data_IF_869091084331
#
_entry.id   IF_869091084331
#
_cell.length_a   1.000
_cell.length_b   1.000
_cell.length_c   1.000
_cell.angle_alpha   90.00
_cell.angle_beta   90.00
_cell.angle_gamma   90.00
#
_symmetry.space_group_name_H-M   'P 1'
#
loop_
_entity.id
_entity.type
_entity.pdbx_description
1 polymer ?
#
# COMPACT_ATOMS: atom_id res chain seq x y z
N UNK A 1 -21.13 7.55 -20.90
CA UNK A 1 -20.19 8.55 -20.08
C UNK A 1 -21.18 9.45 -18.97
N UNK A 2 -20.93 9.81 -18.25
CA UNK A 2 -21.74 10.54 -16.75
C UNK A 2 -21.62 11.92 -17.24
N UNK A 3 -22.90 12.66 -17.17
CA UNK A 3 -23.20 14.03 -17.74
C UNK A 3 -22.34 15.32 -17.54
N UNK A 4 -21.78 14.81 -16.47
CA UNK A 4 -20.53 15.66 -15.77
C UNK A 4 -18.80 15.70 -16.80
N UNK A 5 -18.78 14.61 -17.67
CA UNK A 5 -17.92 14.60 -17.84
C UNK A 5 -17.25 14.84 -19.86
N UNK A 6 -18.21 15.44 -20.03
CA UNK A 6 -18.95 15.72 -21.73
C UNK A 6 -17.44 16.43 -22.23
N UNK A 7 -16.99 17.91 -21.51
CA UNK A 7 -16.05 18.38 -22.19
C UNK A 7 -14.58 18.23 -21.96
N UNK A 8 -14.55 16.56 -21.14
CA UNK A 8 -13.44 16.51 -21.59
C UNK A 8 -12.96 15.11 -22.68
N UNK A 9 -11.50 15.44 -23.42
CA UNK A 9 -11.26 15.13 -24.22
C UNK A 9 -11.55 13.42 -24.38
N UNK A 10 -11.11 13.09 -25.17
CA UNK A 10 -11.57 11.46 -25.75
C UNK A 10 -10.84 10.28 -25.24
N UNK A 11 -9.46 10.55 -25.49
CA UNK A 11 -8.13 10.23 -25.48
C UNK A 11 -8.06 10.04 -23.51
N UNK A 12 -8.08 11.33 -22.85
CA UNK A 12 -8.11 11.17 -21.87
C UNK A 12 -9.20 10.61 -20.80
N UNK A 13 -10.55 10.60 -21.73
CA UNK A 13 -11.36 9.50 -20.80
C UNK A 13 -10.87 7.85 -21.38
N UNK A 14 -10.24 7.28 -22.41
CA UNK A 14 -9.91 6.55 -22.82
C UNK A 14 -8.46 5.90 -21.75
N UNK A 15 -7.52 6.95 -21.21
CA UNK A 15 -6.99 6.90 -20.82
C UNK A 15 -7.21 6.69 -19.17
N UNK A 16 -8.15 7.11 -18.57
CA UNK A 16 -8.78 7.34 -17.64
C UNK A 16 -9.44 5.65 -17.57
N UNK A 17 -10.30 5.26 -17.94
CA UNK A 17 -10.88 3.94 -18.00
C UNK A 17 -10.17 2.67 -17.73
N UNK A 18 -8.81 3.04 -18.54
CA UNK A 18 -7.33 1.87 -18.54
C UNK A 18 -6.82 1.90 -17.04
N UNK A 19 -7.15 3.29 -16.74
CA UNK A 19 -6.13 3.47 -15.21
C UNK A 19 -6.91 3.02 -14.19
N UNK A 20 -8.51 2.89 -14.46
CA UNK A 20 -8.78 2.61 -13.16
C UNK A 20 -9.12 1.46 -12.86
N UNK A 21 -8.31 0.57 -14.02
CA UNK A 21 -8.17 -1.07 -13.55
C UNK A 21 -7.17 -1.08 -12.05
N UNK A 22 -5.95 -0.17 -12.55
CA UNK A 22 -4.71 -0.62 -11.79
C UNK A 22 -5.30 0.28 -10.18
N UNK A 23 -6.48 1.78 -10.16
CA UNK A 23 -6.30 2.10 -8.94
C UNK A 23 -6.94 0.76 -7.79
N UNK A 24 -8.12 -0.36 -8.85
CA UNK A 24 -8.80 -1.77 -8.41
C UNK A 24 -7.38 -2.44 -7.26
N UNK A 25 -6.67 -2.38 -8.71
CA UNK A 25 -4.74 -3.17 -8.26
C UNK A 25 -4.82 -2.96 -6.79
N UNK A 26 -4.51 -1.74 -6.83
CA UNK A 26 -3.56 -1.28 -5.92
C UNK A 26 -4.65 -0.91 -4.51
N UNK A 27 -5.62 -0.35 -4.65
CA UNK A 27 -6.59 -0.73 -3.34
C UNK A 27 -6.77 -1.58 -2.89
N UNK A 28 -7.19 -3.13 -3.62
CA UNK A 28 -7.17 -4.19 -3.21
C UNK A 28 -6.13 -4.46 -2.45
N UNK A 29 -4.69 -4.60 -3.25
CA UNK A 29 -3.67 -5.15 -2.67
C UNK A 29 -3.02 -4.05 -1.50
N UNK A 30 -3.05 -3.04 -1.34
CA UNK A 30 -2.41 -1.98 -0.26
C UNK A 30 -3.45 -2.50 1.10
N UNK A 31 -4.96 -2.48 1.11
CA UNK A 31 -5.66 -3.18 1.83
C UNK A 31 -5.50 -4.54 2.77
N UNK A 32 -5.22 -5.54 1.43
CA UNK A 32 -4.81 -6.81 1.26
C UNK A 32 -3.62 -7.05 2.49
N UNK A 33 -2.67 -6.25 2.40
CA UNK A 33 -1.18 -6.10 2.96
C UNK A 33 -1.33 -5.68 4.45
N UNK A 34 -2.20 -4.33 4.35
CA UNK A 34 -2.36 -3.81 5.83
C UNK A 34 -3.11 -4.98 6.48
N UNK A 35 -4.29 -5.31 6.22
CA UNK A 35 -4.56 -6.21 7.20
C UNK A 35 -3.98 -7.49 7.90
N UNK A 36 -3.18 -8.39 6.84
CA UNK A 36 -2.10 -9.31 6.98
C UNK A 36 -0.88 -8.66 7.59
N UNK A 37 -0.31 -7.53 8.05
CA UNK A 37 0.29 -6.81 8.27
C UNK A 37 -0.21 -7.01 9.88
N UNK A 38 -0.84 -6.10 10.05
CA UNK A 38 -1.46 -6.05 11.45
C UNK A 38 -2.20 -7.31 12.10
N UNK A 39 -2.55 -8.59 11.43
CA UNK A 39 -3.00 -9.55 12.02
C UNK A 39 -1.71 -10.49 12.58
N UNK A 40 -0.88 -10.31 11.74
CA UNK A 40 0.41 -10.88 12.03
C UNK A 40 1.43 -10.17 13.12
N UNK A 41 1.41 -8.88 13.53
CA UNK A 41 1.82 -8.17 14.37
C UNK A 41 0.89 -8.19 15.52
N UNK A 42 -0.59 -8.47 15.41
CA UNK A 42 -1.34 -8.33 16.85
C UNK A 42 -1.05 -9.88 17.13
N UNK A 43 -0.63 -11.15 16.24
CA UNK A 43 -0.54 -12.56 16.50
C UNK A 43 0.72 -12.21 17.73
N UNK A 44 2.16 -11.83 17.24
CA UNK A 44 3.40 -11.85 17.50
C UNK A 44 3.69 -10.98 18.73
N UNK A 45 3.19 -9.57 18.46
CA UNK A 45 3.47 -8.89 19.57
C UNK A 45 2.14 -8.32 20.28
N UNK A 46 0.91 -8.81 20.24
CA UNK A 46 -0.32 -8.32 21.24
C UNK A 46 -0.62 -7.22 20.96
N UNK A 47 -1.83 -6.36 21.57
CA UNK A 47 -2.54 -5.58 21.58
C UNK A 47 -2.38 -4.20 20.83
N UNK A 48 -0.93 -3.98 21.71
CA UNK A 48 -0.15 -2.58 21.97
C UNK A 48 0.53 -2.88 21.03
N UNK A 49 1.23 -3.65 19.68
CA UNK A 49 1.69 -3.75 18.95
C UNK A 49 2.07 -2.39 18.00
N UNK A 50 1.25 -1.67 17.25
CA UNK A 50 1.30 -0.44 17.34
C UNK A 50 1.99 0.54 17.98
N UNK A 51 2.12 0.22 19.29
CA UNK A 51 2.76 1.28 20.11
C UNK A 51 4.10 0.96 20.44
N UNK A 52 4.33 -0.47 20.74
CA UNK A 52 5.41 -0.71 21.22
C UNK A 52 6.19 -1.69 20.25
N UNK A 53 5.95 -1.57 19.00
CA UNK A 53 6.77 -2.35 17.50
C UNK A 53 6.70 -1.76 16.40
N UNK A 54 6.03 -1.04 16.07
CA UNK A 54 5.63 -0.34 15.04
C UNK A 54 7.21 1.11 15.18
N UNK A 55 7.90 0.89 13.84
CA UNK A 55 8.83 2.68 14.22
C UNK A 55 8.57 3.84 14.25
N UNK A 56 8.99 4.39 15.05
CA UNK A 56 8.63 5.98 15.64
C UNK A 56 8.25 6.71 14.11
N UNK A 57 9.04 6.39 13.48
CA UNK A 57 8.96 7.35 12.09
C UNK A 57 7.92 7.19 11.90
N UNK A 58 7.32 5.95 11.24
CA UNK A 58 5.76 5.31 10.86
C UNK A 58 4.73 5.76 11.45
N UNK A 59 5.09 5.62 12.67
CA UNK A 59 4.12 5.98 13.78
C UNK A 59 3.60 7.89 13.70
N UNK A 60 4.50 8.65 13.50
CA UNK A 60 4.84 9.52 13.83
C UNK A 60 3.95 10.62 12.04
N UNK A 61 4.08 9.66 11.11
CA UNK A 61 4.12 10.32 9.85
C UNK A 61 2.63 9.63 9.67
N UNK A 62 2.17 8.42 9.92
CA UNK A 62 0.46 7.94 10.49
C UNK A 62 0.02 9.11 10.95
N UNK A 63 0.21 9.46 11.98
CA UNK A 63 -0.70 10.60 12.86
C UNK A 63 -0.76 11.87 12.33
N UNK A 64 0.47 12.32 11.90
CA UNK A 64 0.49 13.15 11.17
C UNK A 64 -0.40 13.34 10.50
N UNK A 65 -0.63 12.40 9.13
CA UNK A 65 -1.64 12.28 7.80
C UNK A 65 -3.23 12.45 8.63
N UNK A 66 -3.50 11.30 10.11
CA UNK A 66 -4.69 11.56 10.66
C UNK A 66 -4.86 13.00 10.78
N UNK A 67 -3.87 13.51 11.49
CA UNK A 67 -4.28 15.03 12.05
C UNK A 67 -4.50 16.10 11.04
N UNK A 68 -3.44 16.36 10.13
CA UNK A 68 -3.46 16.77 8.54
C UNK A 68 -4.68 16.88 7.95
N UNK A 69 -5.71 15.36 7.97
CA UNK A 69 -7.20 15.74 7.32
C UNK A 69 -8.36 15.54 8.55
N UNK A 70 -8.33 15.51 9.87
CA UNK A 70 -9.37 15.91 10.49
C UNK A 70 -8.95 17.27 11.39
N UNK A 71 -7.40 18.21 11.06
CA UNK A 71 -7.83 19.81 10.75
C UNK A 71 -8.43 20.36 9.34
N UNK A 72 -8.52 19.95 8.40
CA UNK A 72 -9.47 20.47 7.16
C UNK A 72 -10.94 20.04 7.25
N UNK A 73 -11.05 19.51 8.70
CA UNK A 73 -12.50 18.67 8.89
C UNK A 73 -13.23 18.26 8.21
N UNK A 74 -12.18 17.06 7.26
CA UNK A 74 -12.54 16.24 6.39
C UNK A 74 -13.07 14.42 7.42
N UNK A 75 -14.02 13.65 6.96
CA UNK A 75 -14.14 12.34 7.88
C UNK A 75 -13.13 11.58 7.73
N UNK A 76 -12.43 11.39 9.24
CA UNK A 76 -11.99 10.19 9.26
C UNK A 76 -11.81 9.40 8.13
N UNK A 77 -10.80 8.72 7.15
CA UNK A 77 -10.72 7.97 6.24
C UNK A 77 -10.88 6.47 6.91
N UNK A 78 -10.49 6.19 8.20
CA UNK A 78 -10.50 5.04 8.96
C UNK A 78 -10.02 5.45 10.38
N UNK A 79 -10.37 4.88 11.21
CA UNK A 79 -10.61 4.22 12.59
C UNK A 79 -8.81 3.68 12.74
N UNK A 80 -8.31 3.17 11.91
CA UNK A 80 -6.86 2.12 12.27
C UNK A 80 -5.72 3.05 11.69
N UNK A 81 -4.96 3.26 12.40
CA UNK A 81 -3.65 4.50 12.08
C UNK A 81 -2.46 3.72 10.85
N UNK A 82 -2.62 2.54 10.86
CA UNK A 82 -2.14 1.31 9.64
C UNK A 82 -3.16 2.21 8.23
N UNK A 83 -3.76 2.35 8.26
CA UNK A 83 -4.58 2.83 7.20
C UNK A 83 -3.96 4.50 6.69
N UNK A 84 -3.06 5.04 7.20
CA UNK A 84 -2.80 6.13 7.18
C UNK A 84 -0.97 6.55 6.60
N UNK A 85 -0.78 4.70 6.45
CA UNK A 85 0.71 4.36 5.93
C UNK A 85 1.14 3.69 4.28
N UNK A 86 2.01 4.34 3.87
CA UNK A 86 2.25 3.77 2.46
C UNK A 86 2.57 2.73 2.27
N UNK A 87 3.05 1.53 1.33
CA UNK A 87 3.80 0.71 0.88
C UNK A 87 5.24 0.66 1.92
N UNK A 88 5.92 1.86 1.68
CA UNK A 88 7.56 2.12 2.04
C UNK A 88 7.15 1.83 3.81
N UNK A 89 6.31 2.26 4.26
CA UNK A 89 6.07 2.72 5.24
C UNK A 89 5.57 1.18 6.14
N UNK A 90 4.98 0.48 5.30
CA UNK A 90 4.32 -1.29 5.93
C UNK A 90 5.76 -1.52 5.80
N UNK A 91 6.69 -1.71 4.82
CA UNK A 91 8.04 -2.40 4.25
C UNK A 91 9.06 -2.16 5.72
N UNK A 92 9.08 -0.67 6.46
CA UNK A 92 9.25 -0.30 7.16
C UNK A 92 9.05 -0.93 8.49
N UNK A 93 7.54 -1.59 8.81
CA UNK A 93 6.73 -2.41 9.57
C UNK A 93 7.94 -3.92 9.98
N UNK A 94 7.76 -4.44 9.00
CA UNK A 94 7.69 -5.92 7.98
C UNK A 94 9.51 -5.57 8.42
N UNK A 95 10.68 -4.34 7.93
CA UNK A 95 12.18 -5.03 8.58
C UNK A 95 12.04 -4.58 9.85
N UNK A 96 11.51 -4.42 10.80
CA UNK A 96 12.24 -3.85 11.93
C UNK A 96 11.27 -5.24 13.07
N UNK A 97 10.54 -6.00 12.29
CA UNK A 97 9.46 -7.08 12.90
C UNK A 97 10.28 -8.03 12.41
N UNK A 98 10.97 -8.30 11.32
CA UNK A 98 11.15 -9.37 10.34
C UNK A 98 10.95 -10.53 11.35
N UNK A 99 11.33 -10.99 12.58
CA UNK A 99 11.15 -12.10 13.54
C UNK A 99 9.82 -12.86 13.42
N UNK A 100 9.10 -11.89 13.39
CA UNK A 100 7.11 -12.26 13.19
C UNK A 100 6.93 -12.75 12.00
N UNK A 101 7.38 -12.25 11.25
CA UNK A 101 7.34 -12.20 9.35
C UNK A 101 7.73 -13.60 8.87
N UNK A 102 9.04 -13.71 9.50
CA UNK A 102 9.78 -14.68 8.95
C UNK A 102 9.42 -15.97 8.81
N UNK A 103 8.14 -16.86 9.66
CA UNK A 103 7.53 -18.17 9.33
C UNK A 103 6.85 -17.84 8.49
N UNK A 104 6.08 -16.51 8.20
CA UNK A 104 5.02 -16.59 6.79
C UNK A 104 5.81 -16.75 5.70
N UNK A 105 7.04 -16.14 5.42
CA UNK A 105 8.20 -15.71 4.50
C UNK A 105 9.25 -17.03 4.69
N UNK A 106 9.07 -18.15 4.61
CA UNK A 106 9.55 -19.04 5.33
C UNK A 106 10.86 -19.41 3.70
N UNK A 107 10.03 -19.21 2.26
CA UNK A 107 10.70 -19.56 1.07
C UNK A 107 11.58 -18.25 0.81
N UNK A 108 11.21 -17.14 1.78
CA UNK A 108 12.10 -15.95 0.93
C UNK A 108 12.82 -15.23 1.64
N UNK A 109 13.89 -14.63 1.82
CA UNK A 109 15.01 -13.70 2.62
C UNK A 109 14.10 -12.84 2.73
N UNK A 110 14.49 -11.46 4.33
CA UNK A 110 14.06 -10.43 4.57
C UNK A 110 14.20 -9.53 2.93
N UNK A 111 15.28 -9.22 2.89
CA UNK A 111 15.77 -8.33 1.61
C UNK A 111 14.90 -8.62 0.09
N UNK A 112 14.38 -9.80 0.10
CA UNK A 112 13.64 -10.23 -1.16
C UNK A 112 12.35 -9.41 -0.92
N UNK A 113 11.81 -9.86 0.66
CA UNK A 113 10.19 -9.53 0.46
C UNK A 113 10.50 -7.63 0.59
N UNK A 114 11.23 -6.97 1.06
CA UNK A 114 11.80 -5.52 0.93
C UNK A 114 11.60 -5.05 -0.32
N UNK A 115 12.19 -5.87 -0.84
CA UNK A 115 12.48 -5.24 -2.77
C UNK A 115 10.93 -5.28 -3.08
N UNK A 116 10.33 -6.59 -3.22
CA UNK A 116 9.12 -6.55 -3.40
C UNK A 116 8.00 -5.31 -3.44
N UNK A 117 7.90 -5.12 -1.89
CA UNK A 117 7.25 -3.68 -1.18
C UNK A 117 8.17 -2.69 -1.66
N UNK A 118 8.92 -2.28 -1.77
CA UNK A 118 9.70 -1.71 -2.41
C UNK A 118 9.39 -0.87 -3.89
N UNK A 119 9.00 -2.09 -4.73
CA UNK A 119 9.20 -1.99 -5.99
C UNK A 119 7.00 -1.51 -5.88
N UNK A 120 6.52 -2.38 -5.38
CA UNK A 120 5.03 -1.92 -4.72
C UNK A 120 4.94 -0.14 -4.85
N UNK A 121 5.49 0.32 -3.73
CA UNK A 121 5.44 1.42 -3.73
C UNK A 121 6.13 2.62 -4.70
N UNK A 122 7.16 2.33 -5.43
CA UNK A 122 7.55 2.82 -6.70
C UNK A 122 6.58 3.04 -8.09
N UNK A 123 6.01 2.02 -7.93
CA UNK A 123 5.45 1.76 -9.20
C UNK A 123 3.42 2.49 -8.93
N UNK A 124 3.56 2.57 -7.62
CA UNK A 124 2.19 3.31 -6.70
C UNK A 124 2.21 4.84 -7.53
N UNK A 125 3.11 5.72 -7.32
CA UNK A 125 3.51 6.88 -7.38
C UNK A 125 2.74 7.27 -8.71
N UNK A 126 2.98 7.08 -10.10
CA UNK A 126 2.22 7.76 -10.97
C UNK A 126 0.77 7.39 -11.00
N UNK A 127 0.38 6.09 -10.75
CA UNK A 127 -1.00 6.09 -10.64
C UNK A 127 -1.86 6.92 -9.56
N UNK A 128 -0.79 7.16 -8.32
CA UNK A 128 -1.55 7.92 -7.31
C UNK A 128 -1.50 9.54 -7.48
N UNK A 129 -0.80 9.92 -8.36
CA UNK A 129 -0.94 10.98 -8.87
C UNK A 129 -1.38 11.30 -10.82
N UNK A 130 -2.25 10.64 -11.08
CA UNK A 130 -3.38 10.49 -12.30
C UNK A 130 -2.38 10.69 -13.38
N UNK A 131 -1.11 9.86 -13.41
CA UNK A 131 -0.35 9.88 -14.66
C UNK A 131 -0.87 8.43 -15.18
N UNK A 132 -0.82 8.64 -16.34
CA UNK A 132 -0.31 7.23 -17.26
C UNK A 132 0.46 6.26 -17.17
N UNK A 133 0.47 4.86 -16.75
CA UNK A 133 0.94 4.39 -16.38
C UNK A 133 1.05 2.91 -17.91
N UNK A 134 2.72 3.26 -18.46
CA UNK A 134 3.09 2.63 -19.56
C UNK A 134 2.93 1.56 -19.27
N UNK A 135 2.53 1.09 -20.54
CA UNK A 135 2.00 -1.11 -20.79
C UNK A 135 3.48 -1.77 -19.87
N UNK A 136 4.93 -1.50 -20.02
CA UNK A 136 5.91 -1.83 -19.57
C UNK A 136 6.10 -2.04 -18.20
N UNK A 137 5.36 -0.87 -17.68
CA UNK A 137 5.25 -0.66 -16.37
C UNK A 137 4.22 -1.40 -15.80
N UNK A 138 3.17 -1.19 -16.63
CA UNK A 138 1.76 -2.04 -15.87
C UNK A 138 2.29 -3.84 -16.10
N UNK A 139 2.80 -4.50 -17.31
CA UNK A 139 3.61 -5.38 -17.01
C UNK A 139 4.22 -5.60 -15.46
N UNK A 140 5.54 -5.06 -15.24
CA UNK A 140 5.81 -5.11 -14.09
C UNK A 140 5.47 -4.61 -12.71
N UNK A 141 4.34 -4.07 -12.55
CA UNK A 141 3.30 -4.06 -11.93
C UNK A 141 2.93 -5.25 -11.02
N UNK A 142 2.16 -6.12 -12.55
CA UNK A 142 1.35 -7.48 -12.22
C UNK A 142 2.24 -8.42 -11.84
N UNK A 143 3.57 -8.22 -12.14
CA UNK A 143 4.62 -9.61 -12.01
C UNK A 143 4.77 -9.44 -10.30
N UNK A 144 5.11 -7.59 -9.95
CA UNK A 144 5.04 -7.21 -8.31
C UNK A 144 4.42 -8.06 -7.28
N UNK A 145 2.99 -7.86 -8.03
CA UNK A 145 1.74 -8.45 -7.88
C UNK A 145 1.66 -9.61 -7.34
N UNK A 146 2.38 -10.73 -8.07
CA UNK A 146 2.51 -11.80 -8.32
C UNK A 146 3.37 -12.25 -7.24
N UNK A 147 4.57 -11.25 -7.58
CA UNK A 147 5.83 -11.89 -6.62
C UNK A 147 5.29 -11.73 -5.13
N UNK A 148 4.42 -10.83 -4.73
CA UNK A 148 4.47 -10.68 -3.46
C UNK A 148 3.42 -12.09 -3.25
N UNK A 149 2.73 -12.32 -3.66
CA UNK A 149 1.83 -13.80 -2.85
C UNK A 149 2.54 -14.75 -3.60
N UNK A 150 3.34 -14.90 -4.18
CA UNK A 150 4.38 -15.82 -4.51
C UNK A 150 5.58 -15.99 -2.76
N UNK A 151 5.88 -15.30 -2.08
CA UNK A 151 6.47 -14.96 -1.09
C UNK A 151 6.07 -16.07 0.14
N UNK A 152 4.69 -16.36 0.03
CA UNK A 152 3.96 -16.47 1.36
C UNK A 152 3.91 -18.27 0.43
N UNK A 153 4.01 -18.97 -0.35
CA UNK A 153 4.17 -19.91 -0.88
C UNK A 153 5.24 -20.44 -0.63
#
# INVERSE_FOLDING_TARGET
MADYLRQVDFETLADADRMSEFYKLFYALENDMRDLIESTMLDGKGKQWWIEAVPQVVRDNAQKNYDREAAEGLPPRSDRLIDYTTFGELGEIVKDNWEVFSGMFSNATRNRVLRVINRLNLVRGPIAHCNFLPEEEAIRLKLAIRDWYKLME
#
